data_IF_728010341031
#
_entry.id   IF_728010341031
#
_cell.length_a   1.000
_cell.length_b   1.000
_cell.length_c   1.000
_cell.angle_alpha   90.00
_cell.angle_beta   90.00
_cell.angle_gamma   90.00
#
_symmetry.space_group_name_H-M   'P 1'
#
loop_
_entity.id
_entity.type
_entity.pdbx_description
1 polymer ?
#
# COMPACT_ATOMS: atom_id res chain seq x y z
N UNK A 1 -40.80 -6.34 2.86
CA UNK A 1 -40.29 -5.67 1.30
C UNK A 1 -38.98 -5.32 1.44
N UNK A 2 -38.12 -6.58 1.25
CA UNK A 2 -37.16 -6.53 0.88
C UNK A 2 -36.68 -5.33 -0.21
N UNK A 3 -35.65 -4.73 0.71
CA UNK A 3 -34.95 -3.99 0.04
C UNK A 3 -33.88 -4.68 -0.86
N UNK A 4 -34.18 -4.63 -2.19
CA UNK A 4 -33.32 -5.07 -3.44
C UNK A 4 -31.72 -4.67 -3.43
N UNK A 5 -30.63 -4.97 -2.39
CA UNK A 5 -29.49 -4.40 -2.97
C UNK A 5 -29.25 -4.45 -4.22
N UNK A 6 -28.81 -3.61 -4.69
CA UNK A 6 -28.32 -3.36 -6.04
C UNK A 6 -26.82 -4.50 -5.92
N UNK A 7 -26.30 -4.87 -6.67
CA UNK A 7 -25.06 -5.59 -6.83
C UNK A 7 -24.46 -5.03 -6.95
N UNK A 8 -23.06 -4.88 -5.96
CA UNK A 8 -22.12 -3.42 -6.09
C UNK A 8 -21.07 -4.19 -7.10
N UNK A 9 -20.75 -3.39 -8.10
CA UNK A 9 -20.16 -3.50 -9.11
C UNK A 9 -18.61 -4.26 -8.55
N UNK A 10 -17.98 -4.93 -9.02
CA UNK A 10 -16.72 -5.39 -8.91
C UNK A 10 -15.69 -4.25 -9.78
N UNK A 11 -14.40 -4.40 -9.45
CA UNK A 11 -13.57 -3.49 -9.75
C UNK A 11 -13.53 -4.12 -11.11
N UNK A 12 -13.88 -5.02 -11.79
CA UNK A 12 -13.50 -5.52 -12.89
C UNK A 12 -14.43 -5.09 -13.98
N UNK A 13 -16.06 -5.03 -13.55
CA UNK A 13 -16.66 -4.09 -13.93
C UNK A 13 -16.82 -2.61 -13.79
N UNK A 14 -16.38 -2.42 -13.19
CA UNK A 14 -15.86 -0.52 -13.23
C UNK A 14 -14.81 -0.67 -14.03
N UNK A 15 -13.59 -1.13 -14.05
CA UNK A 15 -12.48 -1.19 -15.28
C UNK A 15 -13.21 -1.28 -16.55
N UNK A 16 -14.28 -2.10 -16.54
CA UNK A 16 -14.65 -2.14 -18.05
C UNK A 16 -15.88 -1.46 -18.25
N UNK A 17 -16.40 -0.77 -17.11
CA UNK A 17 -17.04 0.96 -17.17
C UNK A 17 -16.40 2.10 -17.73
N UNK A 18 -15.25 2.22 -17.06
CA UNK A 18 -14.49 3.17 -17.27
C UNK A 18 -13.41 3.24 -19.14
N UNK A 19 -13.37 1.96 -19.38
CA UNK A 19 -12.80 2.05 -20.50
C UNK A 19 -14.04 2.04 -22.20
N UNK A 20 -15.20 2.08 -21.20
CA UNK A 20 -15.94 2.65 -22.31
C UNK A 20 -16.72 4.39 -22.15
N UNK A 21 -15.73 4.59 -21.35
CA UNK A 21 -15.96 6.50 -21.05
C UNK A 21 -16.92 6.61 -19.93
N UNK A 22 -17.68 5.47 -19.28
CA UNK A 22 -18.03 6.11 -17.82
C UNK A 22 -16.38 6.89 -16.87
N UNK A 23 -16.22 7.67 -16.69
CA UNK A 23 -15.76 8.38 -15.77
C UNK A 23 -15.82 8.17 -14.44
N UNK A 24 -17.26 7.95 -13.91
CA UNK A 24 -17.81 7.69 -12.54
C UNK A 24 -17.29 6.37 -11.98
N UNK A 25 -16.99 5.44 -13.22
CA UNK A 25 -16.05 4.32 -12.43
C UNK A 25 -14.37 4.45 -12.13
N UNK A 26 -14.16 5.63 -13.14
CA UNK A 26 -12.79 6.00 -12.10
C UNK A 26 -13.07 6.63 -11.33
N UNK A 27 -13.86 7.35 -10.32
CA UNK A 27 -14.11 8.05 -8.99
C UNK A 27 -14.13 6.46 -8.19
N UNK A 28 -14.49 6.25 -8.14
CA UNK A 28 -15.53 5.09 -7.63
C UNK A 28 -14.26 4.00 -7.27
N UNK A 29 -13.34 3.48 -8.18
CA UNK A 29 -12.15 2.81 -7.82
C UNK A 29 -11.19 3.75 -6.92
N UNK A 30 -11.27 4.84 -7.54
CA UNK A 30 -10.18 6.05 -6.80
C UNK A 30 -10.57 5.68 -5.05
N UNK A 31 -12.36 5.99 -4.60
CA UNK A 31 -12.80 6.48 -3.27
C UNK A 31 -12.51 4.87 -2.70
N UNK A 32 -12.87 3.26 -3.46
CA UNK A 32 -12.41 1.91 -2.57
C UNK A 32 -11.06 1.92 -2.38
N UNK A 33 -10.11 2.53 -3.25
CA UNK A 33 -8.88 2.02 -2.81
C UNK A 33 -7.78 3.08 -2.39
N UNK A 34 -7.99 4.62 -2.65
CA UNK A 34 -7.21 5.56 -2.08
C UNK A 34 -6.47 5.42 -0.64
N UNK A 35 -7.30 5.00 -0.14
CA UNK A 35 -7.26 4.86 1.86
C UNK A 35 -6.35 3.79 2.10
N UNK A 36 -6.42 2.98 1.20
CA UNK A 36 -6.00 1.09 1.55
C UNK A 36 -4.18 2.00 0.84
N UNK A 37 -4.27 2.74 -0.48
CA UNK A 37 -3.19 2.89 -1.15
C UNK A 37 -2.48 3.45 -0.19
N UNK A 38 -2.93 4.79 0.38
CA UNK A 38 -2.13 5.35 1.06
C UNK A 38 -2.02 4.90 2.73
N UNK A 39 -2.58 3.95 3.65
CA UNK A 39 -1.72 3.43 4.61
C UNK A 39 -0.59 2.24 3.99
N UNK A 40 -0.40 1.90 3.02
CA UNK A 40 0.24 1.13 2.48
C UNK A 40 1.74 2.04 2.21
N UNK A 41 1.67 3.03 1.39
CA UNK A 41 2.71 4.19 1.20
C UNK A 41 3.45 4.42 2.66
N UNK A 42 2.21 4.84 3.61
CA UNK A 42 2.95 5.42 4.64
C UNK A 42 3.60 4.84 5.53
N UNK A 43 2.88 3.84 5.99
CA UNK A 43 3.82 2.36 6.38
C UNK A 43 4.82 1.85 5.86
N UNK A 44 4.73 1.81 4.88
CA UNK A 44 6.25 1.32 4.04
C UNK A 44 7.24 2.86 3.83
N UNK A 45 7.09 3.48 4.65
CA UNK A 45 7.86 4.99 4.97
C UNK A 45 7.92 6.08 3.75
N UNK A 46 6.37 6.30 3.19
CA UNK A 46 6.25 7.43 1.95
C UNK A 46 6.67 8.56 3.26
N UNK A 47 6.69 9.88 2.94
CA UNK A 47 7.27 10.80 4.06
C UNK A 47 5.71 11.70 3.86
N UNK A 48 5.25 11.96 4.87
CA UNK A 48 4.15 12.40 4.98
C UNK A 48 3.23 13.39 4.33
N UNK A 49 4.39 14.42 3.93
CA UNK A 49 3.78 15.14 3.08
C UNK A 49 4.09 15.23 1.57
N UNK A 50 4.37 13.82 1.21
CA UNK A 50 4.37 13.39 -0.45
C UNK A 50 3.47 12.47 -0.37
N UNK A 51 2.34 12.02 0.92
CA UNK A 51 1.44 10.70 0.53
C UNK A 51 0.43 11.06 -0.27
N UNK A 52 -0.31 12.20 -0.75
CA UNK A 52 -0.93 12.75 -1.77
C UNK A 52 -0.97 12.37 -2.64
N UNK A 53 0.30 12.98 -3.20
CA UNK A 53 1.20 13.31 -4.48
C UNK A 53 1.58 11.52 -4.87
N UNK A 54 1.70 11.27 -4.16
CA UNK A 54 1.47 9.54 -4.42
C UNK A 54 0.96 8.07 -4.68
N UNK A 55 -0.25 8.71 -3.76
CA UNK A 55 -1.28 8.23 -4.15
C UNK A 55 -1.96 9.03 -5.33
N UNK A 56 -2.28 10.00 -6.13
CA UNK A 56 -2.49 10.55 -7.27
C UNK A 56 -1.91 10.04 -8.20
N UNK A 57 -0.44 10.16 -8.21
CA UNK A 57 0.51 9.45 -9.30
C UNK A 57 0.18 7.95 -9.25
N UNK A 58 0.13 7.03 -8.37
CA UNK A 58 -0.39 6.06 -8.72
C UNK A 58 -1.74 5.82 -9.12
N UNK A 59 -2.84 6.59 -8.93
CA UNK A 59 -3.95 6.23 -10.38
C UNK A 59 -3.37 7.05 -11.36
N UNK A 60 -3.45 8.24 -11.45
CA UNK A 60 -2.31 8.61 -12.72
C UNK A 60 -1.75 7.43 -13.74
N UNK A 61 -0.94 6.89 -13.14
CA UNK A 61 -0.18 5.58 -13.79
C UNK A 61 -1.23 4.25 -13.58
N UNK A 62 -2.10 4.24 -13.30
CA UNK A 62 -2.49 2.96 -13.08
C UNK A 62 -4.00 3.52 -14.36
N UNK A 63 -4.75 4.57 -14.18
CA UNK A 63 -5.61 4.48 -15.45
C UNK A 63 -4.74 4.70 -16.36
N UNK A 64 -3.37 5.25 -16.87
CA UNK A 64 -2.77 5.24 -18.17
C UNK A 64 -2.41 4.04 -18.91
N UNK A 65 -2.40 3.08 -18.42
CA UNK A 65 -1.99 2.03 -17.95
C UNK A 65 -3.16 0.72 -17.99
N UNK A 66 -4.18 1.36 -17.86
CA UNK A 66 -5.49 0.31 -17.83
C UNK A 66 -5.64 -0.90 -19.02
N UNK A 67 -5.55 -0.24 -20.22
CA UNK A 67 -5.40 -1.08 -21.47
C UNK A 67 -4.78 -2.27 -20.98
N UNK A 68 -3.60 -1.92 -20.86
CA UNK A 68 -2.51 -3.64 -20.29
C UNK A 68 -3.08 -4.16 -19.49
N UNK A 69 -3.97 -3.71 -18.28
CA UNK A 69 -4.64 -4.56 -17.44
C UNK A 69 -5.25 -6.35 -18.07
N UNK A 70 -5.18 -7.33 -17.69
CA UNK A 70 -5.62 -8.42 -18.25
C UNK A 70 -6.72 -9.07 -17.30
N UNK A 71 -6.84 -8.61 -16.11
CA UNK A 71 -7.30 -9.54 -14.94
C UNK A 71 -6.50 -10.59 -13.85
N UNK A 72 -5.61 -10.79 -14.28
CA UNK A 72 -4.75 -11.47 -14.27
C UNK A 72 -4.22 -11.88 -12.46
N UNK A 73 -4.63 -10.39 -12.04
CA UNK A 73 -4.50 -10.62 -10.49
C UNK A 73 -5.43 -9.28 -10.53
N UNK A 74 -5.86 -9.43 -9.27
CA UNK A 74 -7.19 -8.04 -8.55
C UNK A 74 -6.68 -7.16 -8.99
N UNK A 75 -7.74 -5.99 -9.10
CA UNK A 75 -7.05 -4.53 -9.65
C UNK A 75 -6.30 -3.47 -8.35
N UNK A 76 -6.94 -4.24 -7.02
CA UNK A 76 -6.22 -4.04 -6.12
C UNK A 76 -4.54 -3.90 -5.94
N UNK A 77 -4.25 -5.54 -6.08
CA UNK A 77 -2.99 -6.17 -6.32
C UNK A 77 -2.14 -5.08 -7.58
N UNK A 78 -2.54 -4.97 -8.51
CA UNK A 78 -1.76 -4.16 -9.52
C UNK A 78 -1.62 -2.99 -8.87
N UNK A 79 -2.60 -2.26 -8.53
CA UNK A 79 -2.36 -0.44 -7.46
C UNK A 79 -0.88 -0.75 -6.92
N UNK A 80 -1.15 -1.87 -5.77
CA UNK A 80 0.24 -1.88 -4.81
C UNK A 80 1.46 -2.03 -5.40
N UNK A 81 1.22 -2.47 -6.37
CA UNK A 81 2.51 -2.84 -7.45
C UNK A 81 2.78 -1.42 -8.32
N UNK A 82 2.05 -1.12 -8.55
CA UNK A 82 2.45 0.81 -9.26
C UNK A 82 2.36 1.41 -7.93
N UNK A 83 2.32 1.52 -6.85
CA UNK A 83 2.73 2.46 -5.86
C UNK A 83 3.93 1.82 -4.88
N UNK A 84 4.66 0.80 -5.03
CA UNK A 84 5.48 0.31 -4.45
C UNK A 84 6.45 0.52 -5.15
N UNK A 85 6.25 0.42 -6.28
CA UNK A 85 7.30 0.86 -7.31
C UNK A 85 7.61 2.35 -7.50
N UNK A 86 6.49 3.24 -7.94
CA UNK A 86 6.54 4.55 -7.21
C UNK A 86 7.61 4.91 -5.99
N UNK A 87 7.04 4.39 -4.90
CA UNK A 87 7.89 4.67 -3.30
C UNK A 87 9.42 4.38 -3.85
N UNK A 88 9.56 3.47 -4.32
CA UNK A 88 11.08 2.91 -4.62
C UNK A 88 11.75 4.04 -5.53
N UNK A 89 11.14 4.08 -6.66
CA UNK A 89 11.88 5.33 -7.29
C UNK A 89 11.59 6.77 -6.78
N UNK A 90 11.66 6.94 -5.76
CA UNK A 90 11.40 8.01 -4.41
C UNK A 90 12.31 8.27 -4.03
N UNK A 91 12.29 7.37 -3.10
CA UNK A 91 13.80 6.20 -2.65
C UNK A 91 14.47 6.54 -3.24
N UNK A 92 15.03 6.27 -4.12
CA UNK A 92 16.32 6.40 -4.94
C UNK A 92 16.47 7.86 -5.81
N UNK A 93 15.31 8.83 -5.83
CA UNK A 93 15.69 10.19 -6.01
C UNK A 93 16.51 10.86 -5.44
N UNK A 94 15.93 10.20 -3.93
CA UNK A 94 16.06 11.25 -2.46
C UNK A 94 17.84 10.50 -1.93
N UNK A 95 17.91 9.57 -2.22
CA UNK A 95 19.51 8.72 -1.95
C UNK A 95 20.22 9.54 -2.89
N UNK A 96 19.67 9.52 -4.47
CA UNK A 96 20.67 10.25 -5.01
C UNK A 96 21.06 12.49 -5.36
N UNK A 97 20.60 13.08 -4.28
CA UNK A 97 19.88 14.00 -3.70
C UNK A 97 20.81 14.20 -2.11
N UNK A 98 20.68 13.15 -1.60
CA UNK A 98 21.44 12.96 0.07
C UNK A 98 22.77 13.08 -0.41
N UNK A 99 24.14 13.61 -1.20
CA UNK A 99 24.95 13.70 -0.98
C UNK A 99 25.26 14.19 0.23
N UNK A 100 24.40 15.10 0.77
CA UNK A 100 24.61 16.35 1.98
C UNK A 100 23.47 15.64 2.87
N UNK A 101 23.87 15.64 4.17
CA UNK A 101 23.23 15.36 5.63
C UNK A 101 22.52 14.03 5.57
N UNK A 102 23.01 13.60 6.56
CA UNK A 102 22.52 12.54 7.44
C UNK A 102 21.91 13.25 8.58
N UNK A 103 20.99 13.92 8.95
CA UNK A 103 20.44 14.21 10.10
C UNK A 103 18.66 14.05 10.29
N UNK A 104 18.26 13.37 11.18
CA UNK A 104 16.92 13.05 11.63
C UNK A 104 15.38 13.46 10.95
N UNK A 105 14.93 12.28 10.83
CA UNK A 105 13.34 12.07 10.58
C UNK A 105 12.92 11.83 11.78
N UNK A 106 12.07 13.35 12.02
CA UNK A 106 11.14 13.35 13.06
C UNK A 106 9.86 13.00 12.21
N UNK A 107 9.13 11.80 12.50
CA UNK A 107 7.63 11.76 11.58
C UNK A 107 6.51 12.68 12.56
N UNK A 108 6.19 13.82 11.80
CA UNK A 108 5.39 14.29 12.68
C UNK A 108 3.96 12.97 12.78
N UNK A 109 3.71 13.08 14.35
CA UNK A 109 2.36 12.82 14.89
C UNK A 109 0.74 13.01 13.80
N UNK A 110 0.05 12.49 13.24
CA UNK A 110 -1.08 12.31 12.99
C UNK A 110 -1.96 11.52 13.99
N UNK A 111 -1.59 11.92 15.01
CA UNK A 111 -2.39 11.06 16.48
C UNK A 111 -3.96 11.48 16.06
N UNK A 112 -4.93 10.49 16.01
CA UNK A 112 -6.18 10.90 16.07
C UNK A 112 -6.11 10.95 17.54
N UNK A 113 -6.68 12.16 18.33
CA UNK A 113 -6.93 12.06 19.62
C UNK A 113 -8.14 11.67 20.19
N UNK A 114 -8.64 10.37 19.96
CA UNK A 114 -9.59 9.45 20.51
C UNK A 114 -9.50 8.23 20.35
N UNK A 115 -8.00 7.70 20.14
CA UNK A 115 -7.60 6.43 20.25
C UNK A 115 -6.96 6.41 21.78
N UNK A 116 -7.29 5.48 22.26
CA UNK A 116 -6.66 4.76 23.53
C UNK A 116 -5.31 4.97 23.77
N UNK A 117 -4.48 5.42 24.56
CA UNK A 117 -3.61 6.10 24.95
C UNK A 117 -2.53 4.72 25.11
N UNK A 118 -3.06 3.57 25.40
CA UNK A 118 -2.73 2.01 25.49
C UNK A 118 -2.23 2.01 23.92
N UNK A 119 -3.46 1.94 23.29
CA UNK A 119 -3.38 1.46 21.60
C UNK A 119 -2.79 2.29 20.75
N UNK A 120 -2.40 3.59 21.19
CA UNK A 120 -1.54 4.68 20.44
C UNK A 120 -0.39 4.13 20.76
N UNK A 121 0.52 3.70 21.68
CA UNK A 121 1.57 2.89 22.20
C UNK A 121 1.97 1.91 21.58
N UNK A 122 1.09 1.23 21.39
CA UNK A 122 1.78 -0.47 20.93
C UNK A 122 1.46 -0.26 19.15
N UNK A 123 0.32 0.92 18.39
CA UNK A 123 0.69 1.35 17.39
C UNK A 123 1.73 1.96 17.02
N UNK A 124 2.10 2.96 17.78
CA UNK A 124 3.61 3.24 17.37
C UNK A 124 5.01 2.42 17.47
N UNK A 125 4.86 1.43 18.59
CA UNK A 125 5.99 0.32 19.06
C UNK A 125 5.88 -0.06 17.58
N UNK A 126 4.56 -0.80 17.02
CA UNK A 126 4.94 -1.19 15.35
C UNK A 126 5.13 -0.89 14.31
N UNK A 127 4.79 0.62 14.33
CA UNK A 127 5.40 1.56 13.12
C UNK A 127 7.24 1.50 13.26
N UNK A 128 7.47 1.58 14.57
CA UNK A 128 8.97 2.02 14.92
C UNK A 128 9.58 0.15 14.51
N UNK A 129 9.15 -0.94 14.68
CA UNK A 129 9.29 -1.82 14.51
C UNK A 129 9.30 -2.50 12.55
N UNK A 130 8.41 -1.89 12.05
CA UNK A 130 8.31 -1.82 10.59
C UNK A 130 9.30 -1.42 9.88
N UNK A 131 9.46 0.04 10.47
CA UNK A 131 10.45 0.36 9.93
C UNK A 131 12.17 0.42 9.66
N UNK A 132 12.28 -0.57 11.22
CA UNK A 132 13.36 -1.58 11.20
C UNK A 132 13.60 -2.60 9.84
N UNK A 133 12.44 -3.13 9.58
CA UNK A 133 12.55 -4.33 8.35
C UNK A 133 13.17 -4.12 7.70
N UNK A 134 13.93 -4.87 7.01
CA UNK A 134 14.08 -4.74 4.95
C UNK A 134 12.31 -4.28 4.75
N UNK A 135 12.91 -3.60 3.09
CA UNK A 135 11.37 -3.07 2.86
C UNK A 135 10.80 -4.13 2.04
N UNK A 136 11.20 -5.69 1.23
CA UNK A 136 10.80 -6.35 1.15
C UNK A 136 9.87 -7.37 2.19
N UNK A 137 10.45 -7.29 3.23
CA UNK A 137 9.74 -8.05 4.63
C UNK A 137 8.37 -6.96 4.75
N UNK A 138 8.95 -5.82 5.37
CA UNK A 138 7.96 -5.02 5.68
C UNK A 138 6.43 -4.32 4.78
N UNK A 139 6.67 -4.70 2.92
CA UNK A 139 5.97 -4.62 2.38
C UNK A 139 5.05 -5.72 2.19
N UNK A 140 5.55 -7.41 2.32
CA UNK A 140 4.89 -8.27 2.39
C UNK A 140 3.99 -8.44 3.73
N UNK A 141 4.27 -8.11 4.97
CA UNK A 141 4.22 -8.09 6.46
C UNK A 141 2.49 -7.17 5.86
N UNK A 142 2.75 -5.88 5.18
CA UNK A 142 1.58 -5.20 5.29
C UNK A 142 0.82 -5.73 4.29
N UNK A 143 1.27 -6.12 3.03
CA UNK A 143 -0.08 -6.79 2.23
C UNK A 143 -0.62 -7.69 2.99
N UNK A 144 0.23 -8.59 3.92
CA UNK A 144 -0.62 -9.46 4.33
C UNK A 144 -1.26 -9.36 5.24
N UNK A 145 -1.18 -8.98 6.32
CA UNK A 145 -1.93 -8.14 7.47
C UNK A 145 -2.92 -7.05 7.04
N UNK A 146 -2.82 -6.04 6.42
CA UNK A 146 -3.35 -4.86 6.54
C UNK A 146 -4.56 -5.06 5.33
N UNK A 147 -3.88 -6.01 4.26
CA UNK A 147 -5.10 -5.89 3.12
C UNK A 147 -5.44 -7.61 3.03
N UNK A 148 -4.81 -8.56 3.75
CA UNK A 148 -5.38 -9.78 3.71
C UNK A 148 -4.99 -10.41 2.53
N UNK A 149 -3.67 -10.33 1.29
CA UNK A 149 -3.21 -10.89 0.20
C UNK A 149 -3.06 -12.28 0.53
N UNK A 150 -3.29 -12.83 0.11
CA UNK A 150 -2.51 -13.89 -0.51
C UNK A 150 -0.95 -14.11 -1.18
N UNK A 151 -0.20 -15.01 -1.21
CA UNK A 151 1.30 -15.39 -1.30
C UNK A 151 1.35 -15.02 -3.06
N UNK A 152 0.44 -15.16 -3.74
CA UNK A 152 0.59 -15.28 -4.49
C UNK A 152 0.62 -14.08 -5.38
N UNK A 153 -1.22 -13.05 -4.79
CA UNK A 153 -1.17 -11.87 -5.11
C UNK A 153 -0.29 -11.08 -4.63
N UNK A 154 0.58 -11.06 -3.07
CA UNK A 154 1.86 -10.13 -2.90
C UNK A 154 2.77 -10.25 -3.88
N UNK A 155 3.28 -11.67 -4.36
CA UNK A 155 4.63 -12.29 -5.27
C UNK A 155 3.99 -11.27 -6.25
N UNK A 156 3.05 -11.20 -7.10
CA UNK A 156 2.63 -10.60 -8.28
C UNK A 156 3.04 -8.97 -8.02
N UNK A 157 2.15 -8.60 -6.96
CA UNK A 157 2.17 -6.84 -6.61
C UNK A 157 3.62 -6.65 -6.49
N UNK A 158 4.48 -7.49 -5.98
CA UNK A 158 5.98 -6.57 -5.15
C UNK A 158 6.83 -7.61 -6.20
N UNK A 159 6.72 -8.22 -7.30
CA UNK A 159 7.46 -8.69 -8.41
C UNK A 159 8.45 -9.79 -7.74
N UNK A 160 8.01 -10.75 -7.16
CA UNK A 160 8.80 -11.73 -6.05
C UNK A 160 7.94 -13.13 -6.38
N UNK A 161 8.39 -14.31 -6.23
CA UNK A 161 8.02 -15.47 -6.11
C UNK A 161 6.96 -15.64 -4.78
N UNK A 162 6.04 -16.58 -4.77
CA UNK A 162 4.88 -16.86 -3.61
C UNK A 162 5.81 -17.39 -2.44
N UNK A 163 6.45 -18.32 -3.10
CA UNK A 163 7.88 -19.28 -1.94
C UNK A 163 8.52 -18.33 -1.09
N UNK A 164 8.71 -16.71 -1.81
CA UNK A 164 9.76 -16.19 -1.02
C UNK A 164 9.14 -14.80 -0.61
N UNK A 165 7.74 -14.55 -0.71
CA UNK A 165 6.78 -13.97 0.22
C UNK A 165 6.46 -14.44 1.52
N UNK A 166 6.31 -16.13 1.81
CA UNK A 166 6.27 -16.29 2.97
C UNK A 166 7.31 -16.74 3.54
N UNK A 167 8.66 -16.58 3.14
CA UNK A 167 9.71 -16.56 3.76
C UNK A 167 10.01 -14.93 4.25
N UNK A 168 10.06 -14.32 3.44
CA UNK A 168 9.51 -12.60 3.80
C UNK A 168 8.72 -12.34 5.25
N UNK A 169 7.37 -12.83 5.08
CA UNK A 169 6.58 -12.74 5.57
C UNK A 169 6.76 -13.71 6.88
N UNK A 170 7.10 -14.32 6.97
CA UNK A 170 8.21 -15.22 8.08
C UNK A 170 9.30 -14.59 9.03
N UNK A 171 10.11 -13.86 8.50
CA UNK A 171 11.33 -13.37 9.01
C UNK A 171 10.77 -11.68 9.71
N UNK A 172 9.55 -11.24 8.51
CA UNK A 172 9.16 -10.28 9.21
C UNK A 172 8.14 -10.47 10.52
N UNK A 173 7.70 -11.36 10.95
CA UNK A 173 6.78 -11.61 11.81
C UNK A 173 7.94 -11.74 12.86
N UNK A 174 8.57 -12.95 12.71
CA UNK A 174 9.78 -13.18 13.77
C UNK A 174 10.57 -11.68 14.29
N UNK A 175 11.32 -11.03 13.21
CA UNK A 175 12.08 -9.61 14.02
C UNK A 175 10.82 -8.78 14.60
N UNK A 176 9.71 -8.54 14.83
CA UNK A 176 8.54 -7.84 15.10
C UNK A 176 8.30 -8.28 15.98
N UNK A 177 8.22 -9.63 16.33
CA UNK A 177 8.50 -10.15 17.90
C UNK A 177 9.61 -9.96 18.94
N UNK A 178 10.37 -10.11 18.31
CA UNK A 178 11.70 -9.57 18.79
C UNK A 178 11.40 -8.39 19.47
N UNK A 179 11.09 -7.69 18.88
CA UNK A 179 10.83 -5.99 19.17
C UNK A 179 10.03 -5.84 20.19
N UNK A 180 9.08 -6.70 20.32
CA UNK A 180 7.76 -6.30 21.18
C UNK A 180 8.13 -6.53 22.34
N UNK A 181 8.98 -7.56 22.81
CA UNK A 181 9.17 -8.44 24.01
C UNK A 181 9.95 -7.31 24.75
#
# INVERSE_FOLDING_TARGET
MSASRTPELTDFDLVAAYRQGDERAATELVRRHAGAIGRFLYSSGAVPSDLDDLVQETFFRAFRRLAGWRAEAPFRSWLFSISGNLLRDDFRRRKGRTVVSIEDRDMPDRADPHADLAATEAAERLRQGLATLPRLQREVFLLRVQEGGDYEQIAAALGTTAGAARVHYHHAVKRLKELMQ
#
